data_IF_606900102877
#
_entry.id   IF_606900102877
#
_cell.length_a   1.000
_cell.length_b   1.000
_cell.length_c   1.000
_cell.angle_alpha   90.00
_cell.angle_beta   90.00
_cell.angle_gamma   90.00
#
_symmetry.space_group_name_H-M   'P 1'
#
loop_
_entity.id
_entity.type
_entity.pdbx_description
1 polymer ?
#
# COMPACT_ATOMS: atom_id res chain seq x y z
N UNK A 1 7.45 4.48 -7.18
CA UNK A 1 7.78 4.85 -5.63
C UNK A 1 8.93 5.52 -5.46
N UNK A 2 10.16 4.81 -5.80
CA UNK A 2 11.72 5.09 -5.24
C UNK A 2 11.47 6.97 -5.46
N UNK A 3 10.96 7.22 -6.47
CA UNK A 3 11.20 8.95 -6.94
C UNK A 3 9.97 9.02 -6.31
N UNK A 4 8.98 8.92 -6.72
CA UNK A 4 7.91 9.49 -5.52
C UNK A 4 8.53 9.55 -3.80
N UNK A 5 9.03 8.74 -3.14
CA UNK A 5 9.29 8.85 -1.57
C UNK A 5 10.61 9.61 -1.62
N UNK A 6 11.28 9.90 -3.25
CA UNK A 6 12.45 11.04 -2.85
C UNK A 6 12.41 12.42 -3.06
N UNK A 7 11.39 12.77 -3.53
CA UNK A 7 10.67 14.02 -3.54
C UNK A 7 9.79 14.52 -2.10
N UNK A 8 9.13 13.33 -2.03
CA UNK A 8 8.75 13.42 -0.54
C UNK A 8 10.00 13.60 0.30
N UNK A 9 10.93 12.77 -0.14
CA UNK A 9 12.29 13.46 1.32
C UNK A 9 12.74 14.80 1.56
N UNK A 10 12.62 15.10 -0.29
CA UNK A 10 13.27 16.79 -0.47
C UNK A 10 12.20 18.14 -0.55
N UNK A 11 11.01 17.73 -0.18
CA UNK A 11 10.09 18.40 -0.46
C UNK A 11 9.73 19.33 0.42
N UNK A 12 9.99 21.02 -0.45
CA UNK A 12 10.13 22.36 0.77
C UNK A 12 8.94 22.90 0.83
N UNK A 13 7.94 22.41 0.57
CA UNK A 13 6.45 22.26 1.04
C UNK A 13 5.53 21.40 0.77
N UNK A 14 4.19 21.99 1.38
CA UNK A 14 3.32 20.74 1.64
C UNK A 14 3.09 20.38 -0.15
N UNK A 15 2.30 21.53 -0.90
CA UNK A 15 2.00 21.20 -1.89
C UNK A 15 3.05 20.07 -2.97
N UNK A 16 4.19 20.44 -2.83
CA UNK A 16 4.77 19.13 -3.25
C UNK A 16 4.93 17.84 -2.57
N UNK A 17 4.64 18.10 -1.62
CA UNK A 17 4.98 16.70 -0.61
C UNK A 17 3.66 15.96 -1.15
N UNK A 18 2.66 16.60 -0.96
CA UNK A 18 1.22 16.14 -1.29
C UNK A 18 1.31 15.39 -3.03
N UNK A 19 1.94 16.41 -3.90
CA UNK A 19 1.55 15.87 -5.39
C UNK A 19 2.55 14.50 -5.06
N UNK A 20 3.85 14.56 -4.32
CA UNK A 20 4.60 13.44 -4.43
C UNK A 20 4.09 12.10 -3.92
N UNK A 21 3.22 12.20 -2.96
CA UNK A 21 2.57 11.29 -2.29
C UNK A 21 1.13 11.06 -3.25
N UNK A 22 0.39 11.57 -3.94
CA UNK A 22 -0.26 10.94 -5.22
C UNK A 22 0.88 10.48 -6.01
N UNK A 23 1.70 10.63 -6.81
CA UNK A 23 2.55 10.07 -7.63
C UNK A 23 2.65 8.82 -6.80
N UNK A 24 3.17 8.75 -5.74
CA UNK A 24 3.76 7.40 -5.45
C UNK A 24 2.76 6.81 -4.95
N UNK A 25 1.27 6.91 -4.62
CA UNK A 25 0.21 6.10 -4.88
C UNK A 25 0.13 5.63 -5.93
N UNK A 26 0.52 5.98 -7.03
CA UNK A 26 0.13 5.17 -8.23
C UNK A 26 1.22 4.14 -8.57
N UNK A 27 2.20 4.15 -8.44
CA UNK A 27 2.99 2.78 -7.77
C UNK A 27 2.78 1.84 -7.05
N UNK A 28 2.37 1.87 -6.07
CA UNK A 28 1.15 1.47 -4.90
C UNK A 28 0.22 0.12 -5.66
N UNK A 29 -0.26 1.00 -6.00
CA UNK A 29 -1.71 -0.06 -6.68
C UNK A 29 -0.82 -1.08 -7.85
N UNK A 30 -0.62 -0.24 -8.43
CA UNK A 30 0.32 -0.94 -9.79
C UNK A 30 1.21 -2.54 -9.20
N UNK A 31 2.16 -2.39 -8.02
CA UNK A 31 2.40 -3.44 -7.64
C UNK A 31 1.73 -4.40 -7.32
N UNK A 32 0.55 -4.37 -6.85
CA UNK A 32 -0.07 -5.66 -5.65
C UNK A 32 -0.32 -6.52 -7.25
N UNK A 33 -1.27 -5.84 -8.19
CA UNK A 33 -1.20 -6.67 -9.37
C UNK A 33 0.12 -7.12 -10.01
N UNK A 34 0.81 -6.54 -10.62
CA UNK A 34 1.94 -6.62 -11.27
C UNK A 34 2.74 -8.10 -10.27
N UNK A 35 3.03 -7.41 -9.40
CA UNK A 35 3.60 -8.51 -8.26
C UNK A 35 2.65 -9.68 -7.81
N UNK A 36 1.69 -10.13 -7.85
CA UNK A 36 1.31 -11.18 -7.68
C UNK A 36 1.39 -12.14 -9.13
N UNK A 37 1.03 -11.60 -10.31
CA UNK A 37 1.29 -12.04 -11.46
C UNK A 37 2.51 -12.56 -11.47
N UNK A 38 3.67 -12.07 -11.51
CA UNK A 38 5.17 -12.35 -11.31
C UNK A 38 5.04 -13.21 -9.94
N UNK A 39 4.64 -13.22 -9.13
CA UNK A 39 5.54 -14.34 -7.92
C UNK A 39 4.90 -15.85 -8.35
N UNK A 40 3.48 -15.65 -9.14
CA UNK A 40 2.59 -16.90 -9.50
C UNK A 40 3.35 -17.03 -10.56
N UNK A 41 4.11 -16.73 -11.05
CA UNK A 41 4.73 -16.92 -12.78
C UNK A 41 6.20 -17.75 -12.56
N UNK A 42 7.07 -17.56 -11.50
CA UNK A 42 8.08 -18.34 -11.02
C UNK A 42 7.86 -19.45 -10.31
N UNK A 43 6.85 -20.34 -10.05
CA UNK A 43 6.71 -21.29 -9.35
C UNK A 43 6.14 -22.05 -9.89
N UNK A 44 5.98 -23.15 -9.97
CA UNK A 44 4.90 -24.71 -10.61
C UNK A 44 3.29 -24.00 -10.02
N UNK A 45 2.95 -24.14 -11.04
CA UNK A 45 1.08 -24.32 -10.82
C UNK A 45 0.51 -24.69 -9.48
N UNK A 46 1.16 -25.98 -8.52
CA UNK A 46 0.58 -26.11 -7.27
C UNK A 46 0.91 -25.37 -6.22
N UNK A 47 2.03 -24.74 -6.48
CA UNK A 47 2.36 -23.37 -5.29
C UNK A 47 2.38 -21.96 -5.78
N UNK A 48 1.67 -21.90 -6.47
CA UNK A 48 0.94 -20.47 -6.70
C UNK A 48 0.56 -19.46 -5.98
N UNK A 49 -0.29 -20.09 -4.90
CA UNK A 49 -1.43 -19.67 -3.68
C UNK A 49 -0.13 -19.39 -2.91
N UNK A 50 0.79 -20.42 -2.61
CA UNK A 50 2.20 -20.39 -1.24
C UNK A 50 2.67 -18.89 -2.12
N UNK A 51 3.13 -19.03 -3.07
CA UNK A 51 4.10 -17.16 -3.61
C UNK A 51 3.29 -16.17 -3.68
N UNK A 52 1.97 -16.47 -3.74
CA UNK A 52 1.08 -14.99 -4.02
C UNK A 52 1.05 -14.33 -1.74
N UNK A 53 1.16 -15.96 -1.69
CA UNK A 53 0.44 -15.72 0.34
C UNK A 53 1.85 -14.91 0.87
N UNK A 54 2.89 -15.80 0.73
CA UNK A 54 3.97 -15.46 0.79
C UNK A 54 5.06 -13.83 0.62
N UNK A 55 4.18 -13.00 -0.56
CA UNK A 55 4.22 -11.93 -0.97
C UNK A 55 3.56 -11.18 -0.37
N UNK A 56 2.11 -11.37 0.01
CA UNK A 56 1.44 -10.80 0.99
C UNK A 56 1.47 -10.82 2.69
N UNK A 57 2.31 -11.83 2.82
CA UNK A 57 3.17 -11.97 3.98
C UNK A 57 4.26 -10.71 4.75
N UNK A 58 4.86 -10.35 2.97
CA UNK A 58 5.86 -9.25 3.32
C UNK A 58 5.21 -8.37 3.74
N UNK A 59 4.02 -7.87 3.31
CA UNK A 59 2.75 -6.66 3.74
C UNK A 59 2.66 -7.15 5.38
N UNK A 60 2.21 -7.53 5.45
CA UNK A 60 2.09 -8.04 6.94
C UNK A 60 3.39 -7.54 7.95
N UNK A 61 4.40 -8.13 7.60
CA UNK A 61 6.00 -7.87 8.17
C UNK A 61 5.96 -6.55 8.13
N UNK A 62 5.70 -6.32 7.15
CA UNK A 62 6.25 -4.54 6.50
C UNK A 62 5.02 -3.69 7.16
N UNK A 63 4.09 -3.96 7.42
CA UNK A 63 3.17 -3.57 8.65
C UNK A 63 3.46 -3.36 10.62
N UNK A 64 4.10 -4.37 10.56
CA UNK A 64 4.29 -4.88 12.31
C UNK A 64 5.46 -4.63 12.87
N UNK A 65 6.37 -4.18 11.60
CA UNK A 65 8.16 -3.77 11.79
C UNK A 65 8.57 -2.28 11.32
N UNK A 66 7.80 -2.16 9.91
CA UNK A 66 8.28 -0.68 9.62
C UNK A 66 7.42 0.30 10.26
N UNK A 67 5.90 0.33 10.61
CA UNK A 67 5.05 1.41 11.45
C UNK A 67 6.39 2.09 12.44
N UNK A 68 6.76 0.98 13.44
CA UNK A 68 7.33 1.39 14.51
C UNK A 68 8.88 2.21 14.18
N UNK A 69 9.43 1.14 13.45
CA UNK A 69 10.82 1.30 13.24
C UNK A 69 10.51 2.74 12.41
N UNK A 70 9.77 3.66 11.50
CA UNK A 70 9.64 4.35 11.00
C UNK A 70 9.22 5.75 11.32
N UNK A 71 8.34 5.36 12.86
CA UNK A 71 7.62 6.21 13.93
C UNK A 71 9.67 6.54 14.46
N UNK A 72 9.80 5.69 15.38
CA UNK A 72 11.37 5.63 15.95
C UNK A 72 12.19 6.54 14.78
N UNK A 73 12.59 6.33 13.88
CA UNK A 73 13.46 6.84 12.75
C UNK A 73 13.31 8.47 12.70
N UNK A 74 11.58 8.69 12.62
CA UNK A 74 11.18 10.01 12.09
C UNK A 74 11.30 10.80 13.50
N UNK A 75 10.62 10.25 14.82
CA UNK A 75 11.46 10.88 15.50
C UNK A 75 12.62 11.29 16.28
N UNK A 76 13.25 10.18 15.95
CA UNK A 76 14.99 10.66 16.29
C UNK A 76 15.55 11.76 15.15
N UNK A 77 15.50 11.36 13.75
CA UNK A 77 15.64 12.03 12.81
C UNK A 77 15.14 13.15 11.91
N UNK A 78 13.65 13.12 12.61
CA UNK A 78 12.86 13.89 11.40
C UNK A 78 12.11 13.32 10.89
N UNK A 79 11.05 13.20 10.14
CA UNK A 79 9.99 12.45 9.03
C UNK A 79 10.60 12.24 7.97
N UNK A 80 11.59 13.27 7.74
CA UNK A 80 12.06 12.94 6.62
C UNK A 80 13.26 12.00 6.07
N UNK A 81 13.71 11.76 7.62
CA UNK A 81 14.59 10.52 7.27
C UNK A 81 14.06 9.00 7.09
N UNK A 82 12.65 8.89 7.35
CA UNK A 82 11.58 8.18 7.20
C UNK A 82 11.56 8.00 5.57
N UNK A 83 11.69 8.41 4.86
CA UNK A 83 11.38 8.96 3.61
C UNK A 83 12.90 8.58 2.59
N UNK A 84 13.58 8.73 2.99
CA UNK A 84 15.18 8.64 2.71
C UNK A 84 15.36 6.73 3.21
N UNK A 85 15.29 6.46 4.33
CA UNK A 85 15.44 4.71 4.34
C UNK A 85 14.16 4.21 3.74
N UNK A 86 12.91 4.59 3.32
CA UNK A 86 12.20 3.72 2.02
C UNK A 86 12.97 3.97 0.72
N UNK A 87 13.39 5.22 0.32
CA UNK A 87 13.95 4.99 -0.79
C UNK A 87 15.25 4.35 -0.90
N UNK A 88 16.45 4.43 -0.25
CA UNK A 88 17.48 2.94 0.23
C UNK A 88 16.17 1.48 0.08
N UNK A 89 15.28 1.26 0.81
CA UNK A 89 14.91 0.09 1.14
C UNK A 89 14.35 -0.24 -0.45
N UNK A 90 13.89 0.58 -1.08
CA UNK A 90 13.31 0.46 -2.71
C UNK A 90 14.43 0.76 -3.79
N UNK A 91 15.03 1.35 -3.46
CA UNK A 91 16.59 0.71 -4.47
C UNK A 91 17.23 -0.56 -4.48
N UNK A 92 17.18 -1.15 -3.08
CA UNK A 92 17.48 -2.18 -3.00
C UNK A 92 16.62 -3.09 -4.05
N UNK A 93 15.22 -3.55 -2.96
CA UNK A 93 13.95 -3.92 -4.51
C UNK A 93 14.55 -4.37 -5.59
N UNK A 94 14.69 -3.21 -6.30
CA UNK A 94 15.01 -2.63 -7.58
C UNK A 94 15.92 -3.43 -8.18
N UNK A 95 16.84 -3.06 -7.19
CA UNK A 95 18.38 -3.93 -7.93
C UNK A 95 17.97 -5.89 -7.43
N UNK A 96 17.48 -5.83 -6.54
CA UNK A 96 17.10 -7.48 -6.16
C UNK A 96 16.09 -7.72 -7.51
N UNK A 97 15.13 -6.99 -7.80
CA UNK A 97 14.26 -7.44 -9.18
C UNK A 97 15.09 -7.51 -10.61
N UNK A 98 15.73 -6.50 -10.46
CA UNK A 98 16.84 -6.09 -11.62
C UNK A 98 17.58 -7.25 -12.10
N UNK A 99 18.01 -8.15 -10.80
CA UNK A 99 19.40 -9.00 -11.21
C UNK A 99 18.52 -10.54 -10.60
N UNK A 100 17.35 -10.76 -9.79
CA UNK A 100 17.35 -12.50 -9.42
C UNK A 100 15.76 -12.35 -10.39
N UNK A 101 14.63 -11.50 -10.87
CA UNK A 101 13.81 -11.79 -11.65
C UNK A 101 14.38 -12.18 -13.07
N UNK A 102 14.04 -13.61 -13.78
CA UNK A 102 14.18 -14.03 -14.77
C UNK A 102 13.40 -13.05 -15.92
N UNK A 103 14.14 -12.03 -17.09
CA UNK A 103 13.33 -11.09 -18.43
C UNK A 103 12.35 -12.45 -18.89
N UNK A 104 12.74 -13.57 -19.19
CA UNK A 104 11.84 -14.39 -19.68
C UNK A 104 10.07 -14.41 -19.27
N UNK A 105 10.54 -14.30 -17.86
CA UNK A 105 8.71 -14.01 -17.24
C UNK A 105 7.35 -13.92 -18.68
N UNK A 106 6.78 -15.19 -19.37
CA UNK A 106 6.05 -15.36 -20.61
C UNK A 106 5.05 -13.72 -20.05
N UNK A 107 4.98 -12.73 -21.02
CA UNK A 107 3.81 -11.94 -20.58
C UNK A 107 2.59 -12.73 -21.29
N UNK A 108 1.52 -12.41 -20.17
CA UNK A 108 0.41 -13.14 -20.60
C UNK A 108 -0.06 -12.58 -22.05
N UNK A 109 -0.37 -13.79 -22.89
CA UNK A 109 -0.85 -13.12 -24.13
C UNK A 109 -1.92 -12.50 -24.30
N UNK A 110 -2.49 -11.41 -24.31
CA UNK A 110 -3.68 -10.98 -24.08
C UNK A 110 -3.58 -9.19 -24.74
N UNK A 111 -3.80 -9.19 -25.89
CA UNK A 111 -4.05 -7.56 -26.48
C UNK A 111 -4.07 -6.59 -26.73
N UNK A 112 -2.79 -6.10 -25.86
CA UNK A 112 -1.38 -5.44 -25.68
C UNK A 112 -2.42 -4.05 -25.11
N UNK A 113 -1.44 -2.65 -24.63
CA UNK A 113 -2.05 -1.79 -23.88
C UNK A 113 -3.28 -1.49 -24.34
N UNK A 114 -3.68 -1.58 -25.83
CA UNK A 114 -4.99 -1.26 -26.46
C UNK A 114 -6.32 -1.69 -25.95
N UNK A 115 -5.69 -3.01 -25.73
CA UNK A 115 -6.79 -4.06 -24.90
C UNK A 115 -7.15 -3.37 -23.57
N UNK A 116 -6.48 -3.61 -22.87
CA UNK A 116 -6.26 -3.24 -21.26
C UNK A 116 -7.44 -1.25 -21.51
N UNK A 117 -6.78 -0.61 -22.21
CA UNK A 117 -7.28 0.51 -22.27
C UNK A 117 -8.97 0.44 -22.78
N UNK A 118 -8.99 -0.26 -23.65
CA UNK A 118 -10.47 -0.71 -23.75
C UNK A 118 -11.75 -1.37 -22.63
N UNK A 119 -10.69 -1.86 -21.93
CA UNK A 119 -11.96 -2.17 -20.52
C UNK A 119 -11.96 -1.26 -20.04
N UNK A 120 -11.46 -0.02 -19.93
CA UNK A 120 -11.88 1.34 -18.88
C UNK A 120 -12.54 2.14 -19.81
N UNK A 121 -13.03 1.27 -21.37
CA UNK A 121 -14.33 1.64 -21.46
C UNK A 121 -16.11 1.06 -20.97
N UNK A 122 -16.00 0.39 -19.90
CA UNK A 122 -16.74 -0.92 -19.73
C UNK A 122 -17.53 -0.03 -18.41
N UNK A 123 -18.60 0.22 -18.39
CA UNK A 123 -19.14 1.16 -16.91
C UNK A 123 -18.68 -0.09 -15.65
N UNK A 124 -19.20 -1.77 -15.84
CA UNK A 124 -19.19 -2.31 -14.62
C UNK A 124 -17.65 -2.53 -14.10
N UNK A 125 -16.43 -2.11 -15.44
CA UNK A 125 -15.24 -1.90 -14.39
C UNK A 125 -15.19 -0.37 -13.55
N UNK A 126 -15.85 0.53 -13.99
CA UNK A 126 -16.07 1.85 -13.40
C UNK A 126 -16.29 1.89 -12.09
N UNK A 127 -18.02 0.71 -12.18
CA UNK A 127 -18.50 0.16 -10.93
C UNK A 127 -17.58 -0.20 -9.92
N UNK A 128 -16.91 -1.12 -10.07
CA UNK A 128 -16.56 -2.28 -9.28
C UNK A 128 -15.13 -0.89 -8.66
N UNK A 129 -14.33 -0.06 -9.91
CA UNK A 129 -13.14 0.26 -9.07
C UNK A 129 -13.92 1.37 -8.23
N UNK A 130 -15.16 2.22 -8.26
CA UNK A 130 -15.82 3.13 -7.55
C UNK A 130 -16.41 2.46 -6.16
N UNK A 131 -16.92 1.30 -6.09
CA UNK A 131 -16.90 0.55 -4.74
C UNK A 131 -16.05 -0.07 -4.02
N UNK A 132 -14.77 -0.34 -4.66
CA UNK A 132 -13.55 -0.68 -3.94
C UNK A 132 -12.93 0.66 -3.82
N UNK A 133 -13.00 1.91 -4.53
CA UNK A 133 -12.64 2.73 -3.92
C UNK A 133 -13.40 3.80 -2.47
N UNK A 134 -14.70 3.46 -3.02
CA UNK A 134 -15.86 3.75 -1.85
C UNK A 134 -15.06 2.58 -0.18
N UNK A 135 -15.29 1.55 -0.38
CA UNK A 135 -15.28 1.19 0.44
C UNK A 135 -13.67 0.78 1.43
N UNK A 136 -12.80 1.48 0.41
CA UNK A 136 -11.52 1.92 1.63
C UNK A 136 -11.59 2.67 1.74
N UNK A 137 -12.10 3.88 1.01
CA UNK A 137 -12.30 5.57 1.82
C UNK A 137 -13.26 5.58 3.36
N UNK A 138 -14.07 4.40 3.05
CA UNK A 138 -15.19 4.66 4.22
C UNK A 138 -14.35 3.76 5.45
N UNK A 139 -13.15 3.31 4.89
CA UNK A 139 -12.66 2.05 6.20
C UNK A 139 -11.62 3.39 6.95
N UNK A 140 -10.89 4.16 5.97
CA UNK A 140 -10.06 5.07 5.92
C UNK A 140 -10.51 5.86 6.93
N UNK A 141 -11.46 6.89 6.58
CA UNK A 141 -12.34 7.51 7.17
C UNK A 141 -12.44 7.57 8.54
N UNK A 142 -12.75 6.31 8.84
CA UNK A 142 -12.99 5.91 10.31
C UNK A 142 -11.79 5.66 10.65
N UNK A 143 -10.68 4.97 10.64
CA UNK A 143 -9.61 4.58 11.45
C UNK A 143 -8.80 6.17 11.74
N UNK A 144 -8.99 7.08 10.84
CA UNK A 144 -8.35 8.04 10.68
C UNK A 144 -8.96 9.45 11.88
N UNK A 145 -10.54 9.03 11.88
CA UNK A 145 -10.94 10.22 12.71
C UNK A 145 -12.38 9.67 13.84
N UNK A 146 -11.57 8.38 14.04
CA UNK A 146 -12.59 7.50 15.10
C UNK A 146 -12.23 8.18 16.43
N UNK A 147 -10.82 8.39 16.68
CA UNK A 147 -10.39 8.74 17.94
C UNK A 147 -11.09 10.25 18.33
N UNK A 148 -10.88 11.66 17.83
CA UNK A 148 -11.63 12.41 17.72
C UNK A 148 -12.71 12.45 17.27
N UNK A 149 -13.49 11.87 16.99
CA UNK A 149 -14.97 11.76 16.91
C UNK A 149 -16.14 11.08 18.11
N UNK A 150 -14.76 10.11 18.43
CA UNK A 150 -15.42 9.73 19.66
C UNK A 150 -15.22 10.46 21.72
N UNK A 151 -13.62 11.32 21.16
CA UNK A 151 -13.84 12.24 22.17
C UNK A 151 -14.10 13.27 22.47
N UNK A 152 -14.41 14.20 21.26
CA UNK A 152 -14.74 15.56 20.79
C UNK A 152 -16.04 16.08 20.62
N UNK A 153 -16.67 15.29 19.69
CA UNK A 153 -17.84 14.77 19.55
C UNK A 153 -18.38 14.04 20.36
N UNK A 154 -18.30 12.99 20.89
CA UNK A 154 -19.18 12.15 21.25
C UNK A 154 -18.96 12.00 23.06
N UNK A 155 -17.85 12.73 23.20
CA UNK A 155 -17.69 12.62 24.93
C UNK A 155 -17.06 11.61 25.30
N UNK A 156 -16.67 10.57 24.89
CA UNK A 156 -16.05 9.83 25.58
C UNK A 156 -14.66 9.55 26.32
N UNK A 157 -14.15 9.24 27.49
CA UNK A 157 -13.44 9.26 28.36
C UNK A 157 -12.78 8.25 27.31
N UNK A 158 -10.72 9.16 27.18
CA UNK A 158 -10.05 8.08 26.81
C UNK A 158 -10.12 6.62 27.04
N UNK A 159 -10.03 6.16 28.18
CA UNK A 159 -10.23 4.63 28.19
C UNK A 159 -11.05 4.07 27.30
N UNK A 160 -12.27 4.61 27.40
CA UNK A 160 -13.57 3.93 26.64
C UNK A 160 -13.15 4.28 25.54
N UNK A 161 -11.93 4.86 24.76
CA UNK A 161 -11.79 4.66 23.18
C UNK A 161 -10.79 3.23 22.67
N UNK A 162 -10.29 2.89 24.00
CA UNK A 162 -9.32 1.89 23.35
C UNK A 162 -9.91 0.95 23.37
N UNK A 163 -11.10 0.59 24.64
CA UNK A 163 -11.86 -0.79 23.94
C UNK A 163 -12.88 -0.71 23.14
N UNK A 164 -13.09 0.43 22.34
CA UNK A 164 -13.70 0.46 20.96
C UNK A 164 -13.10 0.10 19.96
N UNK A 165 -11.78 0.67 20.37
CA UNK A 165 -10.36 0.39 19.18
C UNK A 165 -9.95 -1.06 19.37
N UNK A 166 -10.23 -1.89 20.52
CA UNK A 166 -10.09 -3.25 20.42
C UNK A 166 -11.13 -3.84 19.93
N UNK A 167 -12.72 -3.73 20.15
CA UNK A 167 -13.31 -4.03 19.42
C UNK A 167 -13.49 -4.29 18.10
N UNK A 168 -13.31 -2.88 17.43
CA UNK A 168 -13.05 -2.98 16.24
C UNK A 168 -11.90 -3.57 15.45
N UNK A 169 -10.79 -3.40 16.05
CA UNK A 169 -9.81 -4.60 15.80
C UNK A 169 -10.23 -6.25 15.75
N UNK A 170 -10.67 -6.40 16.24
CA UNK A 170 -11.30 -7.75 16.81
C UNK A 170 -12.70 -7.95 15.28
N UNK A 171 -13.33 -6.91 15.22
CA UNK A 171 -14.44 -7.25 14.15
C UNK A 171 -13.98 -7.77 12.93
N UNK A 172 -12.58 -6.40 12.66
CA UNK A 172 -11.47 -6.63 11.08
C UNK A 172 -10.74 -8.24 11.15
N UNK A 173 -10.73 -8.42 12.42
CA UNK A 173 -9.98 -9.98 12.16
C UNK A 173 -10.70 -11.03 12.05
N UNK A 174 -12.45 -11.05 12.26
CA UNK A 174 -13.45 -11.93 12.25
C UNK A 174 -13.64 -11.86 10.66
N UNK A 175 -14.01 -10.72 10.11
CA UNK A 175 -14.58 -10.61 9.26
C UNK A 175 -14.02 -11.31 8.03
#
# INVERSE_FOLDING_TARGET
>A
FVVGNLFCAIAPNYWLLMAARVFTAFGHGAFFGIGSVVAASLVPRNKRASAIALMFAGLTLANILGVPAGTALGEAFGWRATFLAVVGIGLISVAAIAWLVPSDVTEPSGGGLRAEVRVLGKLQVWLAMLIAALTSASLFAVFTYIKPYLTDVSGLSTAAVTWVLLLFGAGMTIG
#
